data_IF_221401411804
#
_entry.id   IF_221401411804
#
_cell.length_a   1.000
_cell.length_b   1.000
_cell.length_c   1.000
_cell.angle_alpha   90.00
_cell.angle_beta   90.00
_cell.angle_gamma   90.00
#
_symmetry.space_group_name_H-M   'P 1'
#
loop_
_entity.id
_entity.type
_entity.pdbx_description
1 polymer ?
#
# COMPACT_ATOMS: atom_id res chain seq x y z
N UNK A 1 11.95 3.27 -9.45
CA UNK A 1 11.64 3.25 -7.75
C UNK A 1 13.40 4.24 -7.45
N UNK A 2 13.73 5.20 -7.51
CA UNK A 2 14.74 6.03 -6.63
C UNK A 2 14.82 5.87 -5.48
N UNK A 3 15.54 5.42 -4.31
CA UNK A 3 15.87 5.66 -3.46
C UNK A 3 14.25 5.08 -2.12
N UNK A 4 13.66 3.72 -3.30
CA UNK A 4 12.17 3.53 -2.80
C UNK A 4 13.08 2.25 -1.83
N UNK A 5 12.06 1.85 -0.48
CA UNK A 5 12.50 0.71 0.11
C UNK A 5 10.68 -0.19 0.17
N UNK A 6 11.10 -1.23 -0.04
CA UNK A 6 10.45 -2.11 0.08
C UNK A 6 10.65 -3.52 0.96
N UNK A 7 9.61 -3.75 2.15
CA UNK A 7 10.45 -4.82 2.95
C UNK A 7 9.04 -5.23 3.89
N UNK A 8 9.48 -6.83 3.41
CA UNK A 8 8.13 -7.58 3.90
C UNK A 8 6.96 -7.33 3.45
N UNK A 9 6.98 -7.29 1.96
CA UNK A 9 5.45 -6.65 1.17
C UNK A 9 5.53 -7.84 0.04
N UNK A 10 4.23 -7.87 -0.26
CA UNK A 10 3.91 -8.93 -1.38
C UNK A 10 3.66 -7.37 -2.67
N UNK A 11 3.78 -7.56 -3.44
CA UNK A 11 3.16 -6.12 -4.60
C UNK A 11 3.34 -7.69 -5.85
N UNK A 12 2.08 -7.13 -6.53
CA UNK A 12 1.59 -7.54 -7.46
C UNK A 12 2.31 -6.57 -8.91
N UNK A 13 1.79 -7.28 -10.21
CA UNK A 13 2.00 -6.57 -11.50
C UNK A 13 1.51 -5.18 -11.71
N UNK A 14 2.33 -4.60 -12.66
CA UNK A 14 1.67 -3.11 -13.37
C UNK A 14 2.07 -2.30 -11.98
N UNK A 15 2.15 -2.66 -10.06
CA UNK A 15 2.00 -1.51 -9.85
C UNK A 15 3.45 -0.62 -9.55
N UNK A 16 3.48 0.87 -9.60
CA UNK A 16 4.52 1.61 -9.72
C UNK A 16 4.94 2.69 -8.10
N UNK A 17 5.87 2.01 -7.81
CA UNK A 17 6.49 2.64 -6.81
C UNK A 17 7.38 4.20 -6.85
N UNK A 18 6.53 4.64 -5.93
CA UNK A 18 7.33 6.14 -6.03
C UNK A 18 8.65 6.30 -5.34
N UNK A 19 9.64 7.50 -6.29
CA UNK A 19 10.71 7.72 -5.61
C UNK A 19 10.59 7.67 -3.95
N UNK A 20 11.74 7.42 -3.37
CA UNK A 20 11.81 7.53 -2.07
C UNK A 20 10.91 7.27 -1.23
N UNK A 21 9.85 5.99 -2.11
CA UNK A 21 8.43 5.12 -1.33
C UNK A 21 9.37 4.64 0.22
N UNK A 22 9.07 4.24 1.03
CA UNK A 22 9.31 3.23 1.78
C UNK A 22 8.07 2.07 2.03
N UNK A 23 7.77 1.43 1.68
CA UNK A 23 6.36 0.02 1.83
C UNK A 23 7.20 -1.15 3.29
N UNK A 24 6.15 -1.01 4.31
CA UNK A 24 6.69 -1.62 5.12
C UNK A 24 7.71 -1.23 6.46
N UNK A 25 7.23 0.22 6.57
CA UNK A 25 7.85 1.24 7.07
C UNK A 25 7.65 1.05 8.76
N UNK A 26 8.97 1.37 9.77
CA UNK A 26 8.58 1.12 11.45
C UNK A 26 8.67 -0.20 11.29
N UNK A 27 7.71 -0.37 13.04
CA UNK A 27 7.94 -1.74 14.04
C UNK A 27 6.55 -1.35 14.13
N UNK A 28 5.94 -1.08 14.26
CA UNK A 28 4.34 -0.88 14.49
C UNK A 28 3.57 -2.20 13.60
N UNK A 29 3.69 -3.09 14.53
CA UNK A 29 3.18 -4.69 13.96
C UNK A 29 1.14 -4.61 14.34
N UNK A 30 0.75 -3.58 14.78
CA UNK A 30 -1.17 -3.27 14.51
C UNK A 30 -1.56 -4.11 13.82
N UNK A 31 -2.34 -4.92 13.59
CA UNK A 31 -3.00 -5.52 13.00
C UNK A 31 -4.30 -5.43 12.06
N UNK A 32 -4.27 -5.61 10.78
CA UNK A 32 -5.13 -4.95 9.94
C UNK A 32 -6.18 -4.50 10.11
N UNK A 33 -7.52 -3.23 9.82
CA UNK A 33 -8.39 -3.38 10.67
C UNK A 33 -9.63 -4.18 9.97
N UNK A 34 -9.33 -4.24 8.69
CA UNK A 34 -10.50 -5.43 7.98
C UNK A 34 -10.01 -6.31 7.22
N UNK A 35 -8.66 -6.91 7.83
CA UNK A 35 -8.21 -7.91 7.42
C UNK A 35 -7.47 -9.09 8.57
N UNK A 36 -7.55 -8.87 9.78
CA UNK A 36 -6.85 -9.43 11.05
C UNK A 36 -6.04 -10.14 10.91
N UNK A 37 -6.84 -11.08 10.29
CA UNK A 37 -6.63 -12.65 10.35
C UNK A 37 -5.48 -13.15 9.04
N UNK A 38 -5.66 -12.59 8.12
CA UNK A 38 -4.32 -12.47 6.93
C UNK A 38 -3.11 -11.31 7.18
N UNK A 39 -4.04 -10.06 7.96
CA UNK A 39 -2.31 -9.02 7.44
C UNK A 39 -2.35 -8.72 9.09
N UNK A 40 -1.24 -9.82 9.94
CA UNK A 40 -1.09 -9.67 11.48
C UNK A 40 0.21 -9.98 11.54
N UNK A 41 1.40 -10.51 10.77
CA UNK A 41 2.57 -11.04 10.52
C UNK A 41 3.87 -9.40 10.27
N UNK A 42 3.16 -8.45 10.07
CA UNK A 42 3.84 -7.35 9.19
C UNK A 42 4.09 -7.25 7.97
N UNK A 43 3.37 -8.28 7.34
CA UNK A 43 3.18 -8.20 5.41
C UNK A 43 2.25 -6.94 5.17
N UNK A 44 2.94 -6.32 4.20
CA UNK A 44 2.16 -5.05 3.30
C UNK A 44 1.91 -6.10 2.02
N UNK A 45 0.83 -5.71 1.24
CA UNK A 45 0.06 -6.30 0.44
C UNK A 45 -0.11 -5.11 -0.91
N UNK A 46 0.25 -4.95 -1.66
CA UNK A 46 0.51 -4.19 -2.85
C UNK A 46 -0.27 -4.89 -3.96
N UNK A 47 -1.67 -4.50 -4.28
CA UNK A 47 -2.52 -5.03 -5.43
C UNK A 47 -2.02 -4.47 -6.73
N UNK A 48 -2.64 -4.82 -7.91
CA UNK A 48 -2.50 -4.74 -9.30
C UNK A 48 -2.62 -3.05 -9.37
N UNK A 49 -1.89 -2.72 -10.26
CA UNK A 49 -2.10 -1.68 -11.11
C UNK A 49 -1.69 -0.59 -9.85
N UNK A 50 -1.40 -0.62 -8.21
CA UNK A 50 -1.69 0.79 -7.62
C UNK A 50 -0.28 1.48 -7.91
N UNK A 51 -0.24 2.89 -7.97
CA UNK A 51 0.75 3.85 -8.33
C UNK A 51 0.47 4.63 -6.69
N UNK A 52 1.56 4.34 -6.15
CA UNK A 52 2.00 4.95 -4.77
C UNK A 52 2.97 6.03 -5.26
N UNK A 53 2.57 7.40 -4.60
CA UNK A 53 2.93 8.47 -4.77
C UNK A 53 4.20 8.87 -4.20
N UNK A 54 5.23 9.60 -4.81
CA UNK A 54 6.79 9.44 -4.25
C UNK A 54 7.07 10.14 -2.44
N UNK A 55 7.76 9.68 -2.06
CA UNK A 55 7.96 9.73 -0.63
C UNK A 55 7.10 9.28 0.36
N UNK A 56 5.74 8.79 0.18
CA UNK A 56 5.12 7.81 0.55
C UNK A 56 5.74 6.84 1.40
N UNK A 57 5.36 6.92 3.01
CA UNK A 57 5.31 6.13 4.06
C UNK A 57 4.29 5.41 4.30
N UNK A 58 4.22 4.03 4.44
CA UNK A 58 3.14 2.82 4.19
C UNK A 58 3.42 2.06 5.76
N UNK A 59 2.93 1.62 6.58
CA UNK A 59 3.39 0.72 7.46
C UNK A 59 2.74 -0.68 6.91
N UNK A 60 3.08 -1.22 8.15
CA UNK A 60 2.72 -2.82 8.45
C UNK A 60 1.75 -3.19 8.30
N UNK A 61 1.48 -4.09 7.85
CA UNK A 61 0.28 -4.86 7.79
C UNK A 61 -0.91 -4.16 6.87
N UNK A 62 -0.66 -3.48 6.11
CA UNK A 62 -1.15 -2.20 5.29
C UNK A 62 -1.74 -3.30 3.87
N UNK A 63 -2.96 -2.56 3.82
CA UNK A 63 -3.32 -3.42 1.95
C UNK A 63 -4.12 -2.51 1.51
N UNK A 64 -3.21 -2.23 0.00
CA UNK A 64 -3.18 -1.32 -0.73
C UNK A 64 -3.87 -1.82 -2.20
N UNK A 65 -5.54 -1.60 -2.42
CA UNK A 65 -5.77 -1.94 -3.04
C UNK A 65 -5.37 -1.71 -4.87
N UNK A 66 -6.80 -2.70 -5.91
CA UNK A 66 -5.87 -2.48 -6.97
C UNK A 66 -6.23 -1.05 -7.77
N UNK A 67 -4.90 -0.36 -8.67
CA UNK A 67 -5.67 0.77 -9.15
C UNK A 67 -5.76 2.00 -8.15
N UNK A 68 -5.37 1.52 -7.33
CA UNK A 68 -5.29 3.00 -6.14
C UNK A 68 -4.14 3.92 -7.27
N UNK A 69 -4.53 5.31 -6.37
CA UNK A 69 -3.44 6.65 -7.31
C UNK A 69 -3.44 6.74 -6.36
N UNK A 70 -2.56 8.42 -6.72
CA UNK A 70 -2.51 9.53 -5.33
C UNK A 70 -3.66 10.08 -4.88
N UNK A 71 -4.67 10.09 -5.40
CA UNK A 71 -5.82 10.69 -4.37
C UNK A 71 -6.83 9.98 -4.11
N UNK A 72 -6.33 8.84 -3.83
CA UNK A 72 -6.81 7.62 -2.70
C UNK A 72 -6.20 7.63 -1.68
N UNK A 73 -4.98 8.15 -1.75
CA UNK A 73 -4.11 8.68 0.06
C UNK A 73 -4.85 10.29 0.55
N UNK A 74 -4.76 10.17 1.83
CA UNK A 74 -4.92 11.08 2.32
C UNK A 74 -4.19 11.96 2.87
N UNK A 75 -2.92 10.89 3.12
CA UNK A 75 -1.70 12.20 3.50
C UNK A 75 -0.25 11.15 2.74
N UNK A 76 0.98 11.40 3.46
CA UNK A 76 2.19 10.83 2.89
C UNK A 76 2.49 9.56 3.48
N UNK A 77 1.41 9.45 4.82
CA UNK A 77 1.73 8.90 6.12
C UNK A 77 0.55 7.51 5.62
N UNK A 78 0.86 6.20 5.49
CA UNK A 78 -0.56 4.98 6.29
C UNK A 78 0.47 4.00 6.76
N UNK A 79 -0.74 4.10 7.97
CA UNK A 79 -0.35 3.63 9.35
C UNK A 79 -0.25 2.16 8.75
N UNK A 80 0.18 1.64 10.23
CA UNK A 80 0.06 0.05 10.08
C UNK A 80 -1.41 -0.41 10.22
N UNK A 81 -1.80 -1.08 10.40
CA UNK A 81 -2.76 -2.19 9.83
C UNK A 81 -4.27 -0.98 8.84
N UNK A 82 -4.01 -0.13 8.08
CA UNK A 82 -4.60 0.45 7.03
C UNK A 82 -4.83 -0.39 6.04
N UNK A 83 -6.31 0.02 5.49
CA UNK A 83 -7.10 -0.36 4.21
C UNK A 83 -6.72 0.98 3.37
N UNK A 84 -6.74 1.17 2.25
CA UNK A 84 -6.66 2.56 0.92
C UNK A 84 -7.34 1.25 0.03
N UNK A 85 -8.54 1.76 -0.61
CA UNK A 85 -9.51 1.03 -1.97
C UNK A 85 -9.04 2.23 -2.52
N UNK A 86 -9.42 1.74 -4.01
CA UNK A 86 -9.64 3.14 -4.64
C UNK A 86 -11.32 3.94 -4.57
N UNK A 87 -10.99 5.36 -4.65
CA UNK A 87 -12.14 6.03 -4.10
C UNK A 87 -13.05 6.14 -5.66
N UNK A 88 -12.65 6.15 -6.67
CA UNK A 88 -13.62 5.86 -7.84
C UNK A 88 -13.48 4.69 -8.83
N UNK A 89 -14.42 4.12 -9.13
CA UNK A 89 -14.07 2.78 -9.56
C UNK A 89 -13.78 3.23 -11.35
N UNK A 90 -12.65 2.67 -12.35
CA UNK A 90 -13.18 2.43 -13.53
C UNK A 90 -13.75 1.12 -13.79
N UNK A 91 -14.72 1.48 -14.64
CA UNK A 91 -15.18 0.41 -15.46
C UNK A 91 -14.73 -0.27 -16.05
N UNK A 92 -14.10 -1.63 -16.08
CA UNK A 92 -13.16 -2.21 -16.83
C UNK A 92 -14.31 -2.50 -18.44
N UNK A 93 -13.50 -1.71 -19.61
CA UNK A 93 -14.79 -1.46 -20.35
C UNK A 93 -13.67 -3.44 -21.00
N UNK A 94 -14.65 -4.19 -21.20
CA UNK A 94 -14.76 -5.47 -21.76
C UNK A 94 -14.99 -5.12 -22.86
#
# INVERSE_FOLDING_TARGET
>A
CKNAIVHRSIVDKQCWIGPGCHVGYGDDYTLNKDEPDYLNCGITVVGKGAKLPPGLKVGRNCRIGCWVERSDFDDDFLPSGSTVERKTQKKYRV
#
